data_IF_725548614335
#
_entry.id   IF_725548614335
#
_cell.length_a   1.000
_cell.length_b   1.000
_cell.length_c   1.000
_cell.angle_alpha   90.00
_cell.angle_beta   90.00
_cell.angle_gamma   90.00
#
_symmetry.space_group_name_H-M   'P 1'
#
loop_
_entity.id
_entity.type
_entity.pdbx_description
1 polymer ?
#
# COMPACT_ATOMS: atom_id res chain seq x y z
N UNK A 1 -1.53 4.94 -17.35
CA UNK A 1 -2.37 5.01 -18.14
C UNK A 1 -2.09 3.36 -19.63
N UNK A 2 -1.06 3.93 -20.08
CA UNK A 2 -0.66 2.75 -20.69
C UNK A 2 -0.63 1.41 -20.71
N UNK A 3 0.12 0.75 -19.21
CA UNK A 3 -0.29 -0.33 -18.71
C UNK A 3 -1.17 -0.83 -18.25
N UNK A 4 -2.80 -0.17 -18.64
CA UNK A 4 -3.95 -0.32 -17.96
C UNK A 4 -4.62 -0.50 -19.80
N UNK A 5 -3.86 -0.13 -20.70
CA UNK A 5 -4.30 -0.52 -21.89
C UNK A 5 -4.35 -2.28 -22.45
N UNK A 6 -3.56 -2.53 -21.72
CA UNK A 6 -3.11 -3.94 -21.51
C UNK A 6 -3.34 -4.76 -20.46
N UNK A 7 -3.23 -4.49 -19.23
CA UNK A 7 -3.97 -4.88 -18.30
C UNK A 7 -5.24 -5.29 -17.89
N UNK A 8 -6.16 -5.70 -17.33
CA UNK A 8 -7.38 -5.80 -16.63
C UNK A 8 -7.55 -5.62 -15.52
N UNK A 9 -6.32 -5.97 -14.45
CA UNK A 9 -6.06 -5.25 -13.32
C UNK A 9 -4.84 -5.07 -12.73
N UNK A 10 -4.77 -4.05 -11.71
CA UNK A 10 -3.68 -4.15 -10.88
C UNK A 10 -3.65 -4.01 -9.42
N UNK A 11 -2.18 -4.88 -9.11
CA UNK A 11 -2.22 -5.80 -8.04
C UNK A 11 -1.07 -4.65 -7.22
N UNK A 12 -1.07 -3.60 -6.27
CA UNK A 12 0.26 -3.25 -5.73
C UNK A 12 0.90 -4.26 -5.00
N UNK A 13 2.32 -4.17 -5.54
CA UNK A 13 3.21 -5.17 -4.24
C UNK A 13 3.97 -3.97 -3.95
N UNK A 14 3.20 -3.89 -2.26
CA UNK A 14 3.95 -2.22 -1.89
C UNK A 14 4.96 -2.75 -1.00
N UNK A 15 5.47 -3.91 -0.71
CA UNK A 15 6.46 -3.82 -0.39
C UNK A 15 7.79 -3.94 -1.10
N UNK A 16 7.63 -3.85 -2.63
CA UNK A 16 8.72 -3.56 -3.26
C UNK A 16 8.59 -1.81 -3.63
N UNK A 17 7.24 -1.77 -4.13
CA UNK A 17 7.24 0.06 -4.00
C UNK A 17 7.55 0.71 -3.05
N UNK A 18 7.35 0.28 -1.99
CA UNK A 18 8.21 0.87 -0.67
C UNK A 18 9.52 0.74 -0.90
N UNK A 19 10.11 -0.29 -1.11
CA UNK A 19 11.89 -0.35 -1.19
C UNK A 19 12.47 0.43 -2.22
N UNK A 20 11.74 0.27 -3.34
CA UNK A 20 11.99 1.32 -4.84
C UNK A 20 11.87 2.28 -4.57
N UNK A 21 10.43 3.38 -4.15
CA UNK A 21 10.56 4.82 -3.82
C UNK A 21 11.39 5.25 -2.53
N UNK A 22 11.43 4.61 -1.37
CA UNK A 22 12.42 5.18 -0.47
C UNK A 22 13.86 4.43 -0.48
N UNK A 23 14.34 3.75 -1.09
CA UNK A 23 15.21 3.55 -1.76
C UNK A 23 15.76 2.43 -0.74
N UNK A 24 15.48 1.71 0.45
CA UNK A 24 15.96 1.47 1.22
C UNK A 24 15.70 -0.26 0.70
N UNK A 25 16.72 -0.86 1.00
CA UNK A 25 17.03 -2.82 0.92
C UNK A 25 16.27 -3.10 1.91
N UNK A 26 15.19 -3.91 2.29
CA UNK A 26 14.33 -4.55 2.87
C UNK A 26 15.14 -5.63 4.31
N UNK A 27 16.07 -6.28 3.44
CA UNK A 27 17.24 -7.38 4.36
C UNK A 27 18.46 -6.20 4.71
N UNK A 28 18.55 -5.04 4.56
CA UNK A 28 19.40 -4.06 5.35
C UNK A 28 18.92 -3.33 5.86
N UNK A 29 17.70 -2.43 5.86
CA UNK A 29 17.24 -1.89 6.74
C UNK A 29 17.30 -1.36 8.32
N UNK A 30 17.17 -2.89 8.66
CA UNK A 30 17.22 -3.04 10.09
C UNK A 30 18.50 -2.61 10.60
N UNK A 31 19.55 -2.11 10.08
CA UNK A 31 20.88 -1.67 10.37
C UNK A 31 20.83 -0.26 11.08
N UNK A 32 19.92 0.37 10.14
CA UNK A 32 19.67 2.19 10.50
C UNK A 32 18.06 2.61 10.84
N UNK A 33 16.83 1.38 10.72
CA UNK A 33 15.94 1.98 10.72
C UNK A 33 15.32 2.47 12.26
N UNK A 34 16.27 1.60 13.54
CA UNK A 34 15.69 1.51 14.62
C UNK A 34 16.34 3.33 15.15
N UNK A 35 17.48 3.84 14.49
CA UNK A 35 17.87 4.96 14.54
C UNK A 35 16.78 5.87 14.25
N UNK A 36 16.67 5.61 13.13
CA UNK A 36 15.52 6.73 12.41
C UNK A 36 14.06 6.94 13.14
N UNK A 37 13.47 5.86 13.76
CA UNK A 37 12.72 5.41 14.64
C UNK A 37 12.62 6.73 16.10
N UNK A 38 14.14 6.22 16.68
CA UNK A 38 13.86 6.83 18.16
C UNK A 38 14.55 8.13 17.65
N UNK A 39 15.31 8.91 16.57
CA UNK A 39 15.57 10.10 16.06
C UNK A 39 14.06 11.03 15.71
N UNK A 40 12.93 10.08 15.64
CA UNK A 40 11.86 11.01 14.87
C UNK A 40 11.97 11.06 13.42
N UNK A 41 12.77 10.82 12.59
CA UNK A 41 12.91 10.79 11.29
C UNK A 41 11.99 10.10 10.74
N UNK A 42 11.76 9.19 11.08
CA UNK A 42 10.37 8.48 10.59
C UNK A 42 9.35 7.98 11.59
N UNK A 43 8.23 8.21 11.34
CA UNK A 43 7.14 7.81 12.23
C UNK A 43 7.15 6.72 12.88
N UNK A 44 6.72 5.50 11.92
CA UNK A 44 6.52 3.99 11.70
C UNK A 44 7.59 3.45 10.37
N UNK A 45 8.07 2.18 10.88
CA UNK A 45 8.73 1.45 9.67
C UNK A 45 7.80 1.56 8.39
N UNK A 46 7.80 2.12 7.30
CA UNK A 46 7.29 1.69 6.46
C UNK A 46 6.89 0.95 5.41
N UNK A 47 7.60 -0.46 5.97
CA UNK A 47 7.49 -1.83 5.53
C UNK A 47 6.52 -2.08 6.40
N UNK A 48 5.56 -2.04 7.90
CA UNK A 48 4.65 -2.20 7.88
C UNK A 48 3.28 -1.31 8.11
N UNK A 49 3.94 0.22 7.77
CA UNK A 49 2.48 0.94 8.30
C UNK A 49 3.15 1.68 6.61
N UNK A 50 1.78 1.80 5.81
CA UNK A 50 2.32 2.74 4.60
C UNK A 50 2.71 3.85 4.57
N UNK A 51 3.74 3.95 3.68
CA UNK A 51 3.95 5.48 3.86
C UNK A 51 2.86 6.53 3.09
N UNK A 52 1.99 6.92 3.27
CA UNK A 52 0.86 7.66 2.51
C UNK A 52 1.27 8.59 2.02
N UNK A 53 2.36 9.67 2.35
CA UNK A 53 2.85 10.72 1.67
C UNK A 53 3.47 10.86 0.18
N UNK A 54 4.71 9.39 0.44
CA UNK A 54 5.38 9.25 -0.72
C UNK A 54 4.61 8.28 -1.57
N UNK A 55 4.81 6.73 -0.69
CA UNK A 55 4.46 5.46 -1.69
C UNK A 55 2.81 5.54 -1.84
N UNK A 56 1.81 6.10 -1.09
CA UNK A 56 0.58 6.39 -1.23
C UNK A 56 0.56 7.13 -2.25
N UNK A 57 1.18 8.34 -2.56
CA UNK A 57 0.85 9.33 -3.66
C UNK A 57 1.30 8.69 -4.61
N UNK A 58 1.93 7.35 -5.09
CA UNK A 58 2.47 6.69 -6.51
C UNK A 58 1.37 5.40 -6.60
N UNK A 59 0.62 5.45 -5.66
CA UNK A 59 -0.74 4.25 -5.48
C UNK A 59 -1.92 5.19 -6.26
N UNK A 60 -2.31 6.12 -5.36
CA UNK A 60 -3.17 7.10 -6.05
C UNK A 60 -3.32 7.66 -7.57
N UNK A 61 -1.82 8.11 -8.07
CA UNK A 61 -1.81 8.45 -9.29
C UNK A 61 -1.49 7.11 -10.32
N UNK A 62 -1.14 5.85 -9.81
CA UNK A 62 -1.57 4.98 -10.99
C UNK A 62 -3.00 4.21 -10.59
N UNK A 63 -3.44 4.34 -9.35
CA UNK A 63 -5.27 4.14 -9.75
C UNK A 63 -5.42 4.78 -10.76
N UNK A 64 -5.56 6.62 -10.29
CA UNK A 64 -5.96 7.40 -11.44
C UNK A 64 -6.27 7.30 -12.75
N UNK A 65 -5.02 7.19 -13.39
CA UNK A 65 -4.09 6.43 -14.78
C UNK A 65 -4.47 5.78 -14.95
N UNK A 66 -4.90 4.76 -14.48
CA UNK A 66 -5.27 3.34 -14.95
C UNK A 66 -6.42 3.46 -15.16
N UNK A 67 -7.53 3.66 -14.39
CA UNK A 67 -8.68 3.86 -14.30
C UNK A 67 -9.12 4.79 -15.71
N UNK A 68 -8.47 5.87 -15.49
CA UNK A 68 -9.04 6.97 -17.13
C UNK A 68 -8.47 6.07 -18.27
N UNK A 69 -7.59 5.45 -18.17
CA UNK A 69 -7.53 4.53 -19.48
C UNK A 69 -8.56 3.37 -19.71
N UNK A 70 -8.86 2.82 -18.08
CA UNK A 70 -9.97 1.75 -18.27
C UNK A 70 -10.58 2.25 -16.95
N UNK A 71 -11.47 2.44 -17.35
CA UNK A 71 -12.98 2.68 -16.38
C UNK A 71 -13.57 1.36 -15.84
N UNK A 72 -12.89 0.34 -16.16
CA UNK A 72 -13.42 -1.25 -15.61
C UNK A 72 -12.39 -1.89 -15.11
N UNK A 73 -11.14 -1.12 -14.65
CA UNK A 73 -9.90 -1.35 -14.34
C UNK A 73 -10.00 -2.01 -12.27
N UNK A 74 -9.39 -3.22 -12.46
CA UNK A 74 -9.91 -3.63 -11.26
C UNK A 74 -8.72 -3.46 -10.15
N UNK A 75 -8.38 -3.32 -8.96
CA UNK A 75 -7.18 -2.53 -8.41
C UNK A 75 -7.39 -3.10 -7.23
N UNK A 76 -6.16 -3.45 -6.75
CA UNK A 76 -5.92 -4.06 -5.45
C UNK A 76 -4.37 -3.92 -5.13
N UNK A 77 -4.01 -4.46 -3.79
CA UNK A 77 -3.10 -4.67 -2.77
C UNK A 77 -2.94 -5.87 -2.16
N UNK A 78 -1.44 -6.36 -2.67
CA UNK A 78 -0.96 -7.26 -1.43
C UNK A 78 0.26 -7.17 -0.88
N UNK A 79 0.70 -7.89 0.41
CA UNK A 79 1.44 -7.66 1.41
C UNK A 79 1.37 -7.25 2.46
N UNK A 80 2.18 -6.92 3.10
CA UNK A 80 2.15 -6.47 4.51
C UNK A 80 1.37 -5.34 4.91
N UNK A 81 1.24 -4.34 4.33
CA UNK A 81 0.18 -3.35 4.33
C UNK A 81 -1.50 -3.82 4.04
N UNK A 82 -1.56 -4.57 3.74
CA UNK A 82 -3.23 -5.27 3.47
C UNK A 82 -3.60 -5.99 4.39
N UNK A 83 -3.10 -5.99 5.90
CA UNK A 83 -3.43 -6.28 7.07
C UNK A 83 -3.27 -5.27 7.79
N UNK A 84 -2.74 -4.13 7.29
CA UNK A 84 -2.03 -2.81 8.35
C UNK A 84 -3.75 -2.33 8.44
N UNK A 85 -4.39 -2.10 9.39
CA UNK A 85 -5.61 -1.36 10.11
C UNK A 85 -5.40 0.39 8.94
N UNK A 86 -4.56 0.90 9.34
CA UNK A 86 -4.27 2.27 8.59
C UNK A 86 -4.04 2.24 7.05
N UNK A 87 -3.20 1.54 6.74
CA UNK A 87 -2.59 1.24 5.42
C UNK A 87 -4.45 0.39 4.54
N UNK A 88 -5.02 -0.20 5.22
CA UNK A 88 -6.57 -0.76 4.92
C UNK A 88 -7.23 0.87 4.90
N UNK A 89 -7.35 1.36 5.75
CA UNK A 89 -8.09 2.46 5.70
C UNK A 89 -7.61 3.49 4.74
N UNK A 90 -6.45 3.70 4.34
CA UNK A 90 -5.54 4.31 3.16
C UNK A 90 -6.35 4.41 1.86
N UNK A 91 -5.99 2.65 1.58
CA UNK A 91 -6.53 2.01 0.57
C UNK A 91 -7.76 2.22 -0.02
N UNK A 92 -9.00 1.53 1.25
CA UNK A 92 -10.37 2.39 1.13
C UNK A 92 -10.38 3.82 1.03
N UNK A 93 -9.67 4.31 1.16
CA UNK A 93 -10.09 6.03 0.80
C UNK A 93 -9.64 6.17 -0.58
N UNK A 94 -8.53 5.63 -0.91
CA UNK A 94 -8.19 5.89 -2.14
C UNK A 94 -8.94 4.99 -3.58
N UNK A 95 -10.04 4.25 -2.90
CA UNK A 95 -10.72 3.63 -3.67
C UNK A 95 -10.10 1.95 -4.87
N UNK A 96 -9.54 1.73 -3.84
CA UNK A 96 -9.20 0.04 -4.14
C UNK A 96 -9.61 -0.60 -4.33
N UNK A 97 -10.23 -1.60 -5.21
CA UNK A 97 -11.04 -2.61 -4.99
C UNK A 97 -11.11 -3.69 -3.87
N UNK A 98 -9.58 -3.64 -3.76
CA UNK A 98 -9.49 -4.91 -2.67
C UNK A 98 -8.25 -5.11 -1.81
N UNK A 99 -7.96 -5.66 -0.85
CA UNK A 99 -6.81 -5.74 0.01
C UNK A 99 -6.67 -7.40 0.20
N UNK A 100 -5.31 -7.72 0.32
CA UNK A 100 -4.86 -9.45 0.19
C UNK A 100 -3.67 -9.15 1.42
N UNK A 101 -4.18 -10.18 2.24
CA UNK A 101 -3.41 -10.37 3.48
C UNK A 101 -3.24 -11.66 3.81
N UNK A 102 -2.22 -12.03 4.61
CA UNK A 102 -1.59 -13.56 5.16
C UNK A 102 -3.29 -14.39 6.08
N UNK A 103 -3.47 -15.09 5.77
CA UNK A 103 -4.45 -16.02 6.84
C UNK A 103 -5.10 -15.36 7.57
N UNK A 104 -4.10 -15.12 8.19
CA UNK A 104 -4.47 -14.43 9.94
C UNK A 104 -4.31 -13.09 9.94
N UNK A 105 -4.10 -12.27 9.04
CA UNK A 105 -5.00 -11.09 9.37
C UNK A 105 -6.09 -10.59 8.30
N UNK A 106 -7.28 -11.50 7.56
CA UNK A 106 -8.24 -11.26 7.21
C UNK A 106 -8.90 -11.15 8.25
N UNK A 107 -9.18 -11.06 9.43
CA UNK A 107 -10.16 -10.96 10.48
C UNK A 107 -9.89 -9.31 10.60
N UNK A 108 -8.23 -8.96 10.14
CA UNK A 108 -7.99 -7.60 11.24
C UNK A 108 -8.67 -6.80 9.71
N UNK A 109 -7.96 -7.42 8.84
CA UNK A 109 -7.83 -5.97 7.44
C UNK A 109 -10.02 -6.13 7.35
N UNK A 110 -10.67 -7.27 7.16
CA UNK A 110 -11.66 -7.01 7.09
C UNK A 110 -12.82 -5.71 8.35
N UNK A 111 -11.97 -5.81 10.04
CA UNK A 111 -12.38 -5.45 10.57
C UNK A 111 -11.68 -3.78 10.28
N UNK A 112 -10.81 -3.44 10.10
CA UNK A 112 -10.39 -2.03 9.79
C UNK A 112 -10.88 -1.57 8.14
N UNK A 113 -11.38 -2.52 7.45
CA UNK A 113 -11.95 -1.86 6.33
C UNK A 113 -13.57 -1.57 6.56
N UNK A 114 -14.17 -2.84 7.45
CA UNK A 114 -15.72 -1.89 8.01
C UNK A 114 -15.93 -0.28 8.49
N UNK A 115 -14.62 -0.68 9.65
CA UNK A 115 -14.32 0.63 10.53
C UNK A 115 -14.38 2.05 9.83
N UNK A 116 -14.15 2.26 8.51
CA UNK A 116 -13.44 3.36 7.61
C UNK A 116 -15.06 3.27 6.76
N UNK A 117 -15.50 2.54 6.42
CA UNK A 117 -16.81 2.76 5.25
C UNK A 117 -17.96 3.30 6.27
N UNK A 118 -18.11 3.49 7.48
CA UNK A 118 -19.24 4.00 8.50
C UNK A 118 -18.72 5.52 8.81
#
# INVERSE_FOLDING_TARGET
DEIATEAEFFSFGTNDLTQMTFGYSRDDVGKFLPVYLSKGILQNDPFEVLDQKGVGQLIKLATERGRSARPSLKVGVCGEHGGEPSSVAFFAKAGLDYVSCSPFRVPIARLAAAQVAV
#
